data_IF_322879382774
#
_entry.id   IF_322879382774
#
_cell.length_a   1.000
_cell.length_b   1.000
_cell.length_c   1.000
_cell.angle_alpha   90.00
_cell.angle_beta   90.00
_cell.angle_gamma   90.00
#
_symmetry.space_group_name_H-M   'P 1'
#
loop_
_entity.id
_entity.type
_entity.pdbx_description
1 polymer ?
#
# COMPACT_ATOMS: atom_id res chain seq x y z
N UNK A 1 4.94 14.55 6.26
CA UNK A 1 6.23 13.08 6.74
C UNK A 1 7.21 14.04 6.79
N UNK A 2 8.15 14.26 7.95
CA UNK A 2 9.47 14.40 8.13
C UNK A 2 10.17 13.30 8.17
N UNK A 3 11.15 13.36 7.04
CA UNK A 3 12.48 12.14 6.77
C UNK A 3 13.43 12.83 7.94
N UNK A 4 14.37 11.84 8.46
CA UNK A 4 15.43 11.77 8.73
C UNK A 4 16.29 10.81 8.82
N UNK A 5 17.43 10.60 8.17
CA UNK A 5 18.66 10.46 7.36
C UNK A 5 19.41 9.95 8.78
N UNK A 6 19.94 8.42 9.06
CA UNK A 6 20.44 8.12 10.36
C UNK A 6 21.40 7.08 9.94
N UNK A 7 22.57 7.81 10.06
CA UNK A 7 23.74 6.56 9.40
C UNK A 7 23.52 5.16 10.55
N UNK A 8 23.59 3.89 10.89
CA UNK A 8 23.63 2.98 11.28
C UNK A 8 24.76 2.93 11.79
N UNK A 9 24.87 2.44 13.18
CA UNK A 9 26.32 2.23 13.77
C UNK A 9 27.28 1.21 13.48
N UNK A 10 26.57 -0.12 12.67
CA UNK A 10 27.08 -1.15 12.35
C UNK A 10 27.20 -1.59 11.03
N UNK A 11 28.30 -1.83 10.66
CA UNK A 11 28.49 -2.12 9.37
C UNK A 11 28.15 -3.83 9.22
N UNK A 12 27.01 -4.04 7.92
CA UNK A 12 26.32 -5.03 7.89
C UNK A 12 26.78 -5.94 6.77
N UNK A 13 27.14 -7.49 6.71
CA UNK A 13 27.97 -7.96 5.81
C UNK A 13 26.96 -8.77 5.61
N UNK A 14 26.25 -9.06 4.33
CA UNK A 14 25.50 -9.72 3.59
C UNK A 14 25.95 -10.53 2.96
N UNK A 15 25.57 -11.93 2.98
CA UNK A 15 25.76 -13.22 2.48
C UNK A 15 25.06 -12.96 0.53
N UNK A 16 25.46 -13.75 -0.06
CA UNK A 16 25.30 -13.29 -1.99
C UNK A 16 23.88 -13.95 -2.38
N UNK A 17 23.05 -14.73 -0.93
CA UNK A 17 21.92 -14.90 -1.29
C UNK A 17 21.09 -14.14 -0.73
N UNK A 18 21.23 -13.15 0.21
CA UNK A 18 20.65 -12.41 0.94
C UNK A 18 20.64 -10.87 0.43
N UNK A 19 21.59 -10.80 -0.54
CA UNK A 19 21.65 -9.63 -1.49
C UNK A 19 21.12 -10.08 -2.77
N UNK A 20 20.74 -11.42 -3.46
CA UNK A 20 20.11 -11.64 -4.05
C UNK A 20 18.46 -11.48 -3.97
N UNK A 21 18.27 -11.89 -2.94
CA UNK A 21 16.75 -11.47 -2.20
C UNK A 21 16.55 -9.96 -2.34
N UNK A 22 17.40 -9.33 -1.75
CA UNK A 22 17.02 -8.25 -2.00
C UNK A 22 16.95 -7.35 -2.72
N UNK A 23 18.22 -7.62 -3.62
CA UNK A 23 17.72 -7.10 -5.59
C UNK A 23 16.22 -7.62 -5.98
N UNK A 24 15.80 -8.54 -5.82
CA UNK A 24 14.55 -9.13 -6.11
C UNK A 24 12.91 -8.14 -5.65
N UNK A 25 13.71 -7.64 -4.35
CA UNK A 25 12.77 -6.75 -3.39
C UNK A 25 12.54 -5.71 -4.01
N UNK A 26 13.85 -5.15 -3.79
CA UNK A 26 14.21 -4.22 -4.71
C UNK A 26 13.45 -3.51 -6.31
N UNK A 27 13.98 -4.21 -7.27
CA UNK A 27 13.18 -4.30 -8.25
C UNK A 27 11.58 -4.49 -8.48
N UNK A 28 11.32 -5.40 -7.20
CA UNK A 28 9.63 -5.46 -7.84
C UNK A 28 8.69 -4.51 -7.11
N UNK A 29 9.68 -3.62 -5.69
CA UNK A 29 8.86 -2.14 -5.45
C UNK A 29 9.22 -1.40 -6.53
N UNK A 30 10.06 -1.36 -7.21
CA UNK A 30 9.98 -0.29 -8.43
C UNK A 30 9.48 -0.27 -9.94
N UNK A 31 9.01 -1.56 -9.32
CA UNK A 31 8.36 -2.28 -11.03
C UNK A 31 7.12 -2.28 -10.96
N UNK A 32 6.36 -3.38 -9.78
CA UNK A 32 5.27 -4.13 -9.62
C UNK A 32 4.69 -2.67 -8.80
N UNK A 33 4.73 -2.32 -7.70
CA UNK A 33 4.45 -1.40 -6.68
C UNK A 33 4.32 -0.28 -7.35
N UNK A 34 5.44 0.71 -7.38
CA UNK A 34 5.73 1.89 -7.99
C UNK A 34 5.12 1.52 -9.77
N UNK A 35 5.30 1.14 -10.37
CA UNK A 35 5.20 1.19 -11.82
C UNK A 35 6.23 2.43 -12.16
N UNK A 36 7.01 2.46 -11.93
CA UNK A 36 8.12 3.54 -12.27
C UNK A 36 8.70 3.13 -13.55
N UNK A 37 9.19 1.76 -13.71
CA UNK A 37 9.57 1.00 -15.23
C UNK A 37 8.63 1.05 -16.46
N UNK A 38 7.96 2.39 -16.22
CA UNK A 38 7.23 2.57 -17.68
C UNK A 38 8.16 3.20 -18.61
N UNK A 39 8.72 2.13 -19.77
CA UNK A 39 8.79 2.33 -21.33
C UNK A 39 10.54 2.64 -21.25
N UNK A 40 10.92 3.86 -20.63
CA UNK A 40 12.35 3.90 -20.73
C UNK A 40 13.17 4.54 -19.30
N UNK A 41 12.41 4.04 -18.54
CA UNK A 41 13.04 4.00 -16.98
C UNK A 41 13.52 2.34 -16.29
N UNK A 42 14.56 1.93 -16.91
CA UNK A 42 15.16 0.54 -16.63
C UNK A 42 15.98 0.72 -15.27
N UNK A 43 15.76 -0.03 -14.42
CA UNK A 43 16.60 0.15 -12.97
C UNK A 43 17.66 -1.40 -13.09
N UNK A 44 18.83 -0.48 -13.98
CA UNK A 44 19.92 -1.47 -14.13
C UNK A 44 21.16 -1.29 -12.56
N UNK A 45 21.06 -2.54 -11.79
CA UNK A 45 22.13 -2.78 -10.81
C UNK A 45 23.55 -3.62 -11.25
N UNK A 46 24.47 -2.64 -12.55
CA UNK A 46 25.56 -2.80 -12.78
C UNK A 46 26.70 -2.07 -12.21
N UNK A 47 28.02 -2.86 -12.23
CA UNK A 47 28.97 -2.13 -11.42
C UNK A 47 29.21 -0.75 -12.21
N UNK A 48 28.38 -0.12 -13.29
CA UNK A 48 28.44 1.09 -14.06
C UNK A 48 27.30 2.03 -13.80
N UNK A 49 26.18 1.49 -12.93
CA UNK A 49 25.66 2.60 -12.48
C UNK A 49 26.02 3.11 -10.85
N UNK A 50 26.07 5.14 -11.37
CA UNK A 50 26.24 5.56 -10.35
C UNK A 50 25.95 5.41 -9.29
N UNK A 51 25.04 4.96 -8.90
CA UNK A 51 24.16 4.79 -7.10
C UNK A 51 23.90 3.50 -7.24
N UNK A 52 24.49 2.68 -6.66
CA UNK A 52 24.34 1.54 -6.52
C UNK A 52 23.66 1.29 -4.74
N UNK A 53 22.58 2.05 -4.88
CA UNK A 53 21.85 1.81 -3.25
C UNK A 53 20.83 0.98 -3.35
N UNK A 54 20.82 -0.10 -2.68
CA UNK A 54 19.34 -1.01 -1.83
C UNK A 54 18.61 -0.61 -1.49
N UNK A 55 17.48 -0.21 -1.57
CA UNK A 55 16.58 -0.71 -0.63
C UNK A 55 15.81 -1.74 0.11
N UNK A 56 15.94 -2.26 1.47
CA UNK A 56 15.20 -2.94 2.35
C UNK A 56 14.11 -2.16 3.60
N UNK A 57 13.41 -2.94 3.82
CA UNK A 57 12.87 -2.68 4.92
C UNK A 57 13.40 -3.27 6.28
N UNK A 58 13.35 -2.57 6.99
CA UNK A 58 14.19 -3.19 8.60
C UNK A 58 13.05 -3.34 9.63
N UNK A 59 13.51 -3.93 10.16
CA UNK A 59 12.72 -4.00 11.67
C UNK A 59 12.92 -3.32 12.76
N UNK A 60 12.58 -2.62 13.73
CA UNK A 60 12.73 -2.00 14.54
C UNK A 60 12.96 -2.69 16.02
N UNK A 61 13.65 -3.11 16.38
CA UNK A 61 13.91 -3.10 17.81
C UNK A 61 14.08 -2.60 19.42
N UNK A 62 13.63 -2.49 20.13
CA UNK A 62 14.09 -1.50 21.16
C UNK A 62 15.15 -2.42 22.05
N UNK A 63 15.99 -1.88 22.33
CA UNK A 63 17.11 -1.99 23.24
C UNK A 63 17.19 -1.99 24.34
N UNK A 64 17.45 -2.96 25.51
CA UNK A 64 16.84 -3.01 26.62
C UNK A 64 18.16 -2.49 27.60
N UNK A 65 19.17 -2.20 27.29
CA UNK A 65 19.84 -1.46 27.45
C UNK A 65 20.00 0.16 27.82
N UNK A 66 19.60 0.91 26.61
CA UNK A 66 19.73 1.97 26.37
C UNK A 66 18.41 2.39 25.79
N UNK A 67 17.75 3.39 26.17
CA UNK A 67 16.46 3.74 25.32
C UNK A 67 17.00 4.25 23.88
N UNK A 68 17.48 3.76 23.07
CA UNK A 68 18.11 3.37 21.62
C UNK A 68 17.46 2.56 21.14
N UNK A 69 16.29 2.82 20.04
CA UNK A 69 16.11 1.88 18.91
C UNK A 69 17.19 1.11 18.08
N UNK A 70 17.08 -0.01 17.92
CA UNK A 70 18.00 -0.66 16.88
C UNK A 70 17.51 -1.17 15.78
N UNK A 71 18.33 -1.09 14.63
CA UNK A 71 17.68 -1.31 13.30
C UNK A 71 18.10 -2.48 12.91
N UNK A 72 17.39 -3.69 12.33
CA UNK A 72 18.26 -4.57 11.76
C UNK A 72 17.12 -5.01 10.60
N UNK A 73 18.19 -5.68 9.46
CA UNK A 73 17.39 -5.87 8.02
C UNK A 73 16.29 -7.08 8.36
N UNK A 74 15.29 -6.61 8.26
CA UNK A 74 14.11 -7.45 7.77
C UNK A 74 14.16 -8.28 7.28
N UNK A 75 14.88 -9.11 6.90
CA UNK A 75 15.20 -10.72 5.74
C UNK A 75 14.32 -11.70 5.89
N UNK A 76 13.53 -11.71 6.57
CA UNK A 76 12.17 -12.45 6.97
C UNK A 76 11.08 -12.35 6.00
N UNK A 77 10.81 -11.15 5.77
CA UNK A 77 10.41 -10.09 5.43
C UNK A 77 10.19 -10.04 4.40
N UNK A 78 11.58 -9.81 3.62
CA UNK A 78 11.99 -10.07 2.26
C UNK A 78 11.82 -11.38 1.69
N UNK A 79 11.94 -12.22 2.44
CA UNK A 79 11.48 -13.74 1.76
C UNK A 79 9.94 -13.74 1.55
N UNK A 80 9.66 -13.59 2.18
CA UNK A 80 8.10 -14.02 2.16
C UNK A 80 7.20 -12.41 0.97
N UNK A 81 7.41 -11.88 0.93
CA UNK A 81 7.48 -10.39 -0.17
C UNK A 81 7.59 -11.21 -1.28
N UNK A 82 9.08 -11.81 -1.60
CA UNK A 82 9.38 -12.35 -2.80
C UNK A 82 9.24 -13.85 -3.17
N UNK A 83 8.79 -14.51 -2.19
CA UNK A 83 7.95 -15.67 -2.59
C UNK A 83 6.79 -15.82 -3.04
N UNK A 84 6.32 -14.83 -2.18
CA UNK A 84 4.62 -14.32 -2.73
C UNK A 84 4.27 -13.79 -4.29
N UNK A 85 5.36 -13.12 -4.20
CA UNK A 85 5.67 -12.30 -5.58
C UNK A 85 5.54 -13.01 -7.07
N UNK A 86 5.72 -14.35 -7.02
CA UNK A 86 5.21 -14.90 -8.03
C UNK A 86 3.90 -15.80 -8.03
N UNK A 87 3.02 -15.25 -7.02
CA UNK A 87 1.50 -16.07 -6.79
C UNK A 87 0.42 -14.84 -6.68
N UNK A 88 1.04 -13.74 -6.61
CA UNK A 88 -0.34 -12.87 -6.97
C UNK A 88 -0.73 -12.36 -8.00
N UNK A 89 -2.14 -12.82 -8.71
CA UNK A 89 -3.05 -12.85 -7.35
C UNK A 89 -3.18 -13.83 -6.69
N UNK A 90 -3.09 -13.70 -5.29
CA UNK A 90 -3.62 -15.40 -4.62
C UNK A 90 -4.81 -15.41 -4.52
N UNK A 91 -6.28 -16.49 -4.33
CA UNK A 91 -7.44 -16.52 -3.67
C UNK A 91 -6.56 -16.74 -2.36
N UNK A 92 -7.14 -16.57 -0.87
CA UNK A 92 -6.38 -17.10 0.19
C UNK A 92 -7.28 -17.79 0.55
N UNK A 93 -6.93 -18.80 1.32
CA UNK A 93 -7.66 -19.86 1.88
C UNK A 93 -9.24 -19.26 2.88
N UNK A 94 -10.57 -19.80 2.92
CA UNK A 94 -10.99 -19.50 3.76
C UNK A 94 -11.02 -19.50 5.07
N UNK A 95 -10.16 -20.29 6.15
CA UNK A 95 -9.05 -19.84 7.52
C UNK A 95 -8.65 -18.80 7.49
N UNK A 96 -7.50 -18.73 6.09
CA UNK A 96 -6.61 -17.34 6.60
C UNK A 96 -7.80 -16.15 5.84
N UNK A 97 -8.92 -16.07 5.32
CA UNK A 97 -9.56 -15.16 5.26
C UNK A 97 -10.58 -14.61 6.54
N UNK A 98 -10.76 -15.50 7.22
CA UNK A 98 -11.35 -15.65 8.59
C UNK A 98 -10.44 -14.44 9.69
N UNK A 99 -9.80 -15.26 9.82
CA UNK A 99 -8.45 -14.16 10.45
C UNK A 99 -8.45 -12.47 9.77
N UNK A 100 -8.71 -12.00 9.00
CA UNK A 100 -8.46 -10.86 8.08
C UNK A 100 -9.02 -9.19 9.29
N UNK A 101 -8.22 -8.68 9.65
CA UNK A 101 -8.66 -7.65 10.21
C UNK A 101 -8.19 -6.42 9.42
N UNK A 102 -9.26 -5.14 9.16
CA UNK A 102 -9.55 -4.47 8.39
C UNK A 102 -9.21 -3.21 9.08
N UNK A 103 -8.90 -1.95 9.06
CA UNK A 103 -9.27 -0.73 9.64
C UNK A 103 -10.43 0.40 9.42
N UNK A 104 -11.15 -0.14 8.30
CA UNK A 104 -12.01 0.97 8.21
C UNK A 104 -12.77 -0.36 7.92
N UNK A 105 -14.06 -1.19 8.51
CA UNK A 105 -15.14 -1.80 8.25
C UNK A 105 -16.28 -0.71 8.59
N UNK A 106 -16.81 -0.83 7.43
CA UNK A 106 -18.37 -0.03 7.88
C UNK A 106 -19.35 -1.39 8.41
N UNK A 107 -20.04 -1.50 9.49
CA UNK A 107 -20.83 -1.97 10.24
C UNK A 107 -21.95 -1.86 9.81
N UNK A 108 -22.65 -1.07 9.48
CA UNK A 108 -24.17 -0.47 8.94
C UNK A 108 -23.97 -0.86 7.19
N UNK A 109 -22.86 -1.39 7.18
CA UNK A 109 -23.47 -1.64 5.22
C UNK A 109 -23.12 -3.62 5.24
N UNK A 110 -23.96 -4.23 4.53
CA UNK A 110 -23.77 -5.54 3.76
C UNK A 110 -24.01 -5.77 2.77
N UNK A 111 -23.42 -6.85 1.96
CA UNK A 111 -23.67 -7.13 0.73
C UNK A 111 -25.63 -7.32 0.12
N UNK A 112 -25.94 -7.33 1.10
CA UNK A 112 -27.62 -7.00 1.26
C UNK A 112 -28.24 -5.95 0.85
N UNK A 113 -27.01 -4.58 1.83
CA UNK A 113 -28.00 -3.48 1.78
C UNK A 113 -27.71 -2.77 0.61
N UNK A 114 -28.88 -1.87 0.18
CA UNK A 114 -28.57 -1.41 -1.10
C UNK A 114 -27.43 -0.46 -2.24
N UNK A 115 -27.49 -0.81 -3.05
CA UNK A 115 -26.55 -0.28 -3.71
C UNK A 115 -26.73 1.04 -4.38
N UNK A 116 -25.35 2.00 -4.26
CA UNK A 116 -26.05 3.51 -4.92
C UNK A 116 -26.27 3.66 -5.55
N UNK A 117 -26.72 2.56 -7.38
CA UNK A 117 -27.28 2.63 -8.15
C UNK A 117 -28.62 2.52 -8.18
N UNK A 118 -29.79 2.89 -8.94
CA UNK A 118 -31.11 2.70 -9.20
C UNK A 118 -31.46 1.35 -9.85
N UNK A 119 -30.27 1.10 -10.71
CA UNK A 119 -30.34 -0.11 -11.46
C UNK A 119 -29.92 -1.27 -10.84
N UNK A 120 -29.83 -1.53 -9.44
CA UNK A 120 -29.25 -2.80 -8.70
C UNK A 120 -30.01 -2.96 -7.62
N UNK A 121 -30.40 -3.73 -7.01
CA UNK A 121 -31.58 -3.55 -5.56
C UNK A 121 -30.58 -3.85 -4.15
N UNK A 122 -28.99 -4.88 -4.36
CA UNK A 122 -28.21 -5.18 -3.71
C UNK A 122 -26.93 -4.78 -4.19
N UNK A 123 -25.47 -4.81 -2.89
CA UNK A 123 -24.56 -5.10 -4.04
C UNK A 123 -24.26 -6.65 -4.18
N UNK A 124 -24.84 -7.78 -3.93
CA UNK A 124 -25.03 -8.93 -4.65
C UNK A 124 -25.49 -9.20 -5.67
N UNK A 125 -26.69 -8.45 -5.73
CA UNK A 125 -27.16 -8.38 -7.45
C UNK A 125 -26.47 -7.28 -8.55
N UNK A 126 -25.49 -6.39 -8.21
CA UNK A 126 -24.28 -6.25 -8.92
C UNK A 126 -23.62 -7.07 -9.33
N UNK A 127 -22.88 -7.50 -8.34
CA UNK A 127 -21.70 -8.54 -8.61
C UNK A 127 -22.18 -9.53 -9.62
N UNK A 128 -23.51 -10.00 -9.00
CA UNK A 128 -23.71 -11.60 -10.03
C UNK A 128 -24.30 -11.06 -11.10
N UNK A 129 -24.99 -9.92 -11.39
CA UNK A 129 -25.06 -9.22 -12.82
C UNK A 129 -24.04 -8.90 -14.24
N UNK A 130 -23.28 -8.02 -13.35
CA UNK A 130 -21.72 -7.46 -13.71
C UNK A 130 -21.07 -8.31 -14.09
N UNK A 131 -19.87 -8.92 -12.59
CA UNK A 131 -19.31 -9.92 -13.17
C UNK A 131 -19.25 -11.02 -12.43
N UNK A 132 -20.63 -11.75 -12.87
CA UNK A 132 -20.90 -12.75 -12.39
C UNK A 132 -20.36 -13.81 -11.29
N UNK A 133 -19.96 -12.88 -10.01
CA UNK A 133 -19.22 -13.12 -9.40
C UNK A 133 -20.84 -13.43 -7.35
N UNK A 134 -20.67 -14.43 -7.09
CA UNK A 134 -21.63 -14.64 -6.39
C UNK A 134 -21.04 -14.54 -4.75
N UNK A 135 -21.68 -13.67 -3.79
CA UNK A 135 -20.90 -13.40 -2.68
C UNK A 135 -21.73 -14.25 -1.73
N UNK A 136 -20.54 -15.28 -1.15
CA UNK A 136 -21.38 -15.98 -0.38
C UNK A 136 -21.73 -15.72 1.36
N UNK A 137 -20.76 -14.85 2.12
CA UNK A 137 -21.43 -14.23 3.23
C UNK A 137 -21.72 -13.15 2.95
N UNK A 138 -23.57 -13.01 3.40
CA UNK A 138 -23.94 -11.74 3.21
C UNK A 138 -24.17 -11.16 4.17
N UNK A 139 -23.16 -11.58 5.46
CA UNK A 139 -23.48 -10.62 6.83
C UNK A 139 -21.78 -10.13 6.39
N UNK A 140 -20.96 -10.38 6.30
CA UNK A 140 -19.88 -9.59 5.92
C UNK A 140 -20.11 -8.14 5.66
N UNK A 141 -19.65 -7.44 6.60
CA UNK A 141 -19.52 -5.75 6.96
C UNK A 141 -18.50 -5.56 5.37
N UNK A 142 -18.79 -4.62 4.85
CA UNK A 142 -17.96 -3.83 3.53
C UNK A 142 -16.75 -2.90 4.00
N UNK A 143 -16.12 -2.72 2.95
CA UNK A 143 -14.60 -2.01 3.29
C UNK A 143 -14.90 -0.42 2.94
N UNK A 144 -15.03 1.01 3.98
CA UNK A 144 -14.68 1.97 3.20
C UNK A 144 -12.95 1.80 2.56
N UNK A 145 -12.80 1.99 1.49
CA UNK A 145 -11.21 1.89 1.33
C UNK A 145 -11.11 3.30 0.65
N UNK A 146 -9.82 3.73 1.18
CA UNK A 146 -9.27 5.28 0.50
C UNK A 146 -8.66 4.92 -0.62
N UNK A 147 -8.58 6.06 -1.98
CA UNK A 147 -7.70 5.64 -3.04
C UNK A 147 -7.01 6.20 -2.85
N UNK A 148 -6.08 4.68 -2.96
CA UNK A 148 -4.77 4.78 -2.87
C UNK A 148 -3.83 5.49 -4.44
N UNK A 149 -3.61 7.16 -4.35
CA UNK A 149 -3.32 7.83 -5.30
C UNK A 149 -1.82 7.48 -5.92
N UNK A 150 -2.29 7.28 -7.32
CA UNK A 150 -0.91 6.60 -8.29
C UNK A 150 0.27 8.21 -8.29
N UNK A 151 -0.02 8.93 -7.40
CA UNK A 151 0.69 10.24 -7.55
C UNK A 151 2.09 10.08 -7.08
N UNK A 152 3.14 10.14 -7.70
CA UNK A 152 4.41 9.95 -7.48
C UNK A 152 5.45 10.91 -6.59
N UNK A 153 4.27 12.26 -6.98
CA UNK A 153 5.15 13.42 -6.27
C UNK A 153 4.24 14.12 -5.31
N UNK A 154 4.13 13.90 -3.74
CA UNK A 154 4.01 13.93 -2.83
C UNK A 154 4.42 15.58 -2.04
N UNK A 155 5.66 16.03 -3.11
CA UNK A 155 6.03 17.31 -2.53
C UNK A 155 4.94 18.55 -2.96
N UNK A 156 3.97 18.59 -2.07
CA UNK A 156 3.61 19.77 -1.86
C UNK A 156 4.20 21.01 -1.48
N UNK A 157 4.35 22.06 -2.12
CA UNK A 157 4.81 23.13 -1.53
C UNK A 157 4.22 24.05 -0.10
N UNK A 158 5.11 24.09 0.88
CA UNK A 158 4.40 24.67 2.24
C UNK A 158 3.92 25.89 2.68
N UNK A 159 4.14 26.23 1.26
CA UNK A 159 4.01 28.32 1.36
C UNK A 159 2.42 28.21 1.08
N UNK A 160 1.89 28.87 1.99
CA UNK A 160 0.52 29.28 2.63
C UNK A 160 0.08 28.85 3.70
N UNK A 161 0.94 28.48 4.37
CA UNK A 161 0.41 28.74 5.90
C UNK A 161 -0.34 30.01 6.43
N UNK A 162 -1.10 30.64 6.06
CA UNK A 162 -2.30 31.75 5.83
C UNK A 162 -1.99 32.38 4.94
N UNK A 163 -3.65 32.83 4.58
CA UNK A 163 -4.73 33.63 3.38
C UNK A 163 -4.48 32.45 1.97
N UNK A 164 -4.35 31.21 2.16
CA UNK A 164 -5.72 31.02 0.76
C UNK A 164 -7.35 31.63 1.55
N UNK A 165 -7.67 32.40 1.02
CA UNK A 165 -9.33 33.05 1.27
C UNK A 165 -9.84 32.15 1.48
N UNK A 166 -11.05 32.15 2.32
CA UNK A 166 -12.05 31.07 2.62
C UNK A 166 -13.00 31.59 1.07
N UNK A 167 -12.50 30.97 0.30
CA UNK A 167 -13.59 31.46 -0.85
C UNK A 167 -14.72 30.36 -0.81
N UNK A 168 -15.71 31.48 -0.11
CA UNK A 168 -17.06 30.94 -0.03
C UNK A 168 -17.17 29.38 0.20
N UNK A 169 -17.26 29.31 1.43
CA UNK A 169 -18.50 27.55 1.17
C UNK A 169 -19.89 27.61 0.98
N UNK A 170 -20.10 27.85 -0.51
CA UNK A 170 -21.30 27.27 -0.92
C UNK A 170 -21.39 26.50 -0.12
N UNK A 171 -22.78 26.01 0.90
CA UNK A 171 -23.31 24.51 1.16
C UNK A 171 -24.07 24.09 0.54
N UNK A 172 -23.61 23.62 -0.43
CA UNK A 172 -24.05 22.74 -1.35
C UNK A 172 -22.97 21.74 -1.99
N UNK A 173 -23.24 19.97 -1.99
CA UNK A 173 -23.54 18.88 -2.41
C UNK A 173 -21.40 18.88 -1.34
N UNK A 174 -22.46 18.01 -0.86
CA UNK A 174 -21.44 16.34 0.54
C UNK A 174 -21.58 15.58 -0.72
N UNK A 175 -21.64 15.62 -1.84
CA UNK A 175 -21.62 14.58 -3.03
C UNK A 175 -20.25 14.54 -4.16
N UNK A 176 -19.51 16.01 -3.58
CA UNK A 176 -18.21 16.19 -4.01
C UNK A 176 -17.02 14.93 -3.54
N UNK A 177 -17.52 14.92 -2.17
CA UNK A 177 -16.19 13.90 -1.00
C UNK A 177 -17.47 12.74 -1.09
N UNK A 178 -17.89 12.40 -1.72
CA UNK A 178 -18.75 11.20 -1.84
C UNK A 178 -17.94 10.37 -3.23
N UNK A 179 -18.08 11.00 -4.13
CA UNK A 179 -17.19 10.68 -5.08
C UNK A 179 -15.80 9.56 -5.46
N UNK A 180 -15.19 9.73 -4.17
CA UNK A 180 -14.21 9.20 -3.70
C UNK A 180 -13.81 7.82 -2.66
N UNK A 181 -15.09 7.55 -2.15
CA UNK A 181 -15.71 6.52 -1.25
C UNK A 181 -15.81 5.53 -2.04
N UNK A 182 -14.69 4.44 -2.16
CA UNK A 182 -14.80 3.56 -2.96
C UNK A 182 -15.38 2.17 -1.78
N UNK A 183 -16.25 1.59 -1.85
CA UNK A 183 -16.79 0.46 -1.13
C UNK A 183 -16.32 -1.15 -1.80
N UNK A 184 -15.96 -1.58 -0.56
CA UNK A 184 -15.49 -2.90 -1.44
C UNK A 184 -16.28 -3.77 -0.44
N UNK A 185 -16.26 -5.29 -1.16
CA UNK A 185 -16.17 -6.03 -0.64
C UNK A 185 -15.33 -7.36 -0.28
N UNK A 186 -14.95 -7.65 1.34
CA UNK A 186 -13.68 -8.11 1.68
C UNK A 186 -13.53 -9.40 1.04
N UNK A 187 -14.27 -10.17 0.64
CA UNK A 187 -14.43 -11.36 -0.30
C UNK A 187 -13.50 -11.33 -1.20
N UNK A 188 -14.17 -10.57 -2.65
CA UNK A 188 -13.75 -9.97 -3.83
C UNK A 188 -12.25 -9.59 -3.95
N UNK A 189 -11.87 -9.24 -2.76
CA UNK A 189 -10.57 -8.74 -2.57
C UNK A 189 -9.18 -9.56 -2.55
N UNK A 190 -8.10 -9.05 -3.11
CA UNK A 190 -6.56 -10.03 -2.74
C UNK A 190 -5.87 -9.05 -1.79
N UNK A 191 -4.89 -9.98 -1.27
CA UNK A 191 -4.59 -9.29 -0.09
C UNK A 191 -3.23 -9.39 -0.42
N UNK A 192 -2.66 -8.02 -0.89
CA UNK A 192 -1.20 -7.70 -0.84
C UNK A 192 -0.08 -8.19 0.13
N UNK A 193 0.88 -8.66 -0.35
CA UNK A 193 2.11 -9.03 1.04
C UNK A 193 3.03 -7.79 1.56
N UNK A 194 2.50 -6.41 0.46
CA UNK A 194 3.32 -5.85 1.24
C UNK A 194 2.07 -5.35 2.29
N UNK A 195 2.50 -4.65 3.37
CA UNK A 195 1.59 -4.32 4.91
C UNK A 195 1.28 -3.08 3.66
N UNK A 196 -0.46 -2.24 4.50
CA UNK A 196 -0.16 -0.60 4.47
C UNK A 196 0.73 0.56 4.79
N UNK A 197 1.02 -0.33 5.73
CA UNK A 197 2.19 0.54 6.47
C UNK A 197 3.39 1.00 5.63
N UNK A 198 3.96 0.06 5.38
CA UNK A 198 4.90 -0.27 4.36
C UNK A 198 4.71 0.43 2.67
N UNK A 199 3.49 0.20 2.42
CA UNK A 199 3.29 0.96 1.01
C UNK A 199 3.27 2.44 1.10
N UNK A 200 2.72 2.91 1.97
CA UNK A 200 2.53 4.39 2.17
C UNK A 200 4.07 5.37 2.27
N UNK A 201 4.85 4.70 2.86
CA UNK A 201 6.26 5.01 2.83
C UNK A 201 7.58 4.42 1.71
N UNK A 202 6.70 3.47 1.03
CA UNK A 202 7.26 2.66 -0.46
C UNK A 202 6.99 4.24 -1.84
N UNK A 203 5.67 4.33 -1.20
CA UNK A 203 4.68 5.53 -2.65
C UNK A 203 5.15 6.98 -2.36
N UNK A 204 6.03 7.40 -1.10
CA UNK A 204 6.48 8.50 -0.89
C UNK A 204 8.37 8.55 -1.60
N UNK A 205 8.43 7.09 -1.71
CA UNK A 205 10.31 7.21 -2.34
C UNK A 205 10.36 7.89 -3.39
N UNK A 206 9.75 8.06 -4.47
CA UNK A 206 9.89 8.58 -5.51
C UNK A 206 10.48 10.64 -5.28
N UNK A 207 9.64 10.63 -4.51
CA UNK A 207 9.45 11.93 -4.01
C UNK A 207 10.72 12.05 -2.93
N UNK A 208 11.72 11.37 -1.93
CA UNK A 208 12.64 11.45 -1.47
C UNK A 208 14.07 11.62 -2.31
N UNK A 209 13.50 10.53 -3.35
CA UNK A 209 14.84 11.23 -4.26
C UNK A 209 14.99 12.05 -5.72
N UNK A 210 13.81 12.30 -5.21
CA UNK A 210 14.03 13.50 -6.08
C UNK A 210 14.39 14.79 -5.46
N UNK A 211 14.89 14.83 -3.93
CA UNK A 211 14.94 15.91 -3.24
C UNK A 211 16.51 15.83 -2.71
#
# INVERSE_FOLDING_TARGET
MRVHLVRASTQVTLNSQNLTMIKHFHHYIFKNVLQLCKANLDFHMDSSTPINTLIVPLHRTASIFNDKFEYSINMKYVEEVVNMMGETPRVPDEEERRNFKFEYILENLTPSSPFPDEEYSSFNEYFIKKYNLEIYDQTQHLLDVDFTSNRLNLLLPRAGGGRRKAATAKPEDSTALSRQRQIYVPELMDRHPISATLWNLISALPSFFYR
#
